data_IF_803971457172
#
_entry.id   IF_803971457172
#
_cell.length_a   1.000
_cell.length_b   1.000
_cell.length_c   1.000
_cell.angle_alpha   90.00
_cell.angle_beta   90.00
_cell.angle_gamma   90.00
#
_symmetry.space_group_name_H-M   'P 1'
#
loop_
_entity.id
_entity.type
_entity.pdbx_description
1 polymer ?
#
# COMPACT_ATOMS: atom_id res chain seq x y z
N UNK A 1 3.29 3.95 29.30
CA UNK A 1 2.70 2.62 28.35
C UNK A 1 1.43 2.99 28.12
N UNK A 2 0.75 3.17 28.39
CA UNK A 2 -0.66 4.38 27.37
C UNK A 2 0.17 5.03 26.33
N UNK A 3 0.56 5.53 26.29
CA UNK A 3 0.71 6.77 25.69
C UNK A 3 1.55 6.43 24.50
N UNK A 4 2.15 5.41 24.40
CA UNK A 4 3.13 4.46 23.30
C UNK A 4 1.98 3.96 22.54
N UNK A 5 1.17 3.08 23.19
CA UNK A 5 0.07 2.38 22.33
C UNK A 5 -0.61 3.35 21.79
N UNK A 6 -1.02 4.42 22.28
CA UNK A 6 -1.70 5.36 21.02
C UNK A 6 -0.91 5.87 19.97
N UNK A 7 0.01 5.83 19.97
CA UNK A 7 1.04 6.45 19.20
C UNK A 7 0.65 5.37 18.12
N UNK A 8 0.59 3.98 18.22
CA UNK A 8 0.84 2.70 17.27
C UNK A 8 -0.92 3.00 15.92
N UNK A 9 -1.88 4.00 16.79
CA UNK A 9 -3.27 3.79 16.77
C UNK A 9 -3.69 5.42 16.15
N UNK A 10 -2.70 6.13 15.71
CA UNK A 10 -2.98 7.55 15.55
C UNK A 10 -2.77 7.81 14.00
N UNK A 11 -3.60 8.12 13.10
CA UNK A 11 -3.29 7.98 11.92
C UNK A 11 -2.81 10.09 11.73
N UNK A 12 -1.34 9.68 10.99
CA UNK A 12 -0.85 10.55 11.05
C UNK A 12 -1.48 11.49 9.55
N UNK A 13 -0.84 12.83 9.35
CA UNK A 13 -1.37 13.48 7.85
C UNK A 13 0.18 13.41 7.44
N UNK A 14 -0.24 13.56 5.92
CA UNK A 14 1.41 13.60 5.60
C UNK A 14 1.28 14.55 4.37
N UNK A 15 3.01 15.04 4.35
CA UNK A 15 2.68 16.73 3.65
C UNK A 15 3.23 16.38 2.06
N UNK A 16 2.82 15.03 1.44
CA UNK A 16 3.35 14.11 0.18
C UNK A 16 2.32 15.12 -0.82
N UNK A 17 3.00 15.58 -2.00
CA UNK A 17 2.20 15.57 -3.19
C UNK A 17 0.98 15.09 -3.49
N UNK A 18 -0.12 15.32 -4.48
CA UNK A 18 -1.38 14.63 -4.83
C UNK A 18 -1.01 13.58 -5.90
N UNK A 19 -0.17 14.44 -6.39
CA UNK A 19 0.69 13.80 -7.94
C UNK A 19 1.85 13.07 -7.60
N UNK A 20 2.52 12.39 -8.31
CA UNK A 20 3.78 12.32 -8.76
C UNK A 20 4.39 11.94 -9.97
N UNK A 21 5.59 12.02 -10.51
CA UNK A 21 5.65 12.20 -12.19
C UNK A 21 7.73 11.23 -11.89
N UNK A 22 7.62 10.75 -12.76
CA UNK A 22 8.68 9.68 -12.75
C UNK A 22 9.45 9.50 -14.44
N UNK A 23 10.48 9.99 -14.43
CA UNK A 23 10.35 10.65 -16.23
C UNK A 23 12.24 9.70 -16.39
N UNK A 24 12.08 8.65 -17.46
CA UNK A 24 13.36 7.88 -17.54
C UNK A 24 13.45 7.90 -19.24
N UNK A 25 14.59 8.89 -19.48
CA UNK A 25 14.65 9.09 -21.19
C UNK A 25 13.34 9.43 -22.09
N UNK A 26 12.90 8.69 -22.83
CA UNK A 26 11.45 8.77 -23.27
C UNK A 26 10.04 8.63 -22.68
N UNK A 27 10.22 7.94 -21.22
CA UNK A 27 9.05 7.39 -20.51
C UNK A 27 8.94 7.62 -19.26
N UNK A 28 7.47 8.14 -19.30
CA UNK A 28 6.83 8.98 -18.14
C UNK A 28 5.55 8.01 -17.25
N UNK A 29 6.10 7.87 -16.44
CA UNK A 29 5.52 7.48 -15.18
C UNK A 29 4.87 8.89 -14.04
N UNK A 30 3.15 8.39 -14.53
CA UNK A 30 2.21 8.92 -13.63
C UNK A 30 1.69 8.43 -12.66
N UNK A 31 1.96 8.83 -11.35
CA UNK A 31 1.09 8.23 -10.23
C UNK A 31 0.41 9.46 -9.35
N UNK A 32 -0.74 8.55 -8.62
CA UNK A 32 -1.45 9.44 -7.41
C UNK A 32 -0.87 8.75 -6.46
N UNK A 33 -1.34 9.63 -5.12
CA UNK A 33 -1.61 9.17 -3.75
C UNK A 33 -3.10 8.63 -3.80
N UNK A 34 -2.77 7.62 -2.89
CA UNK A 34 -3.78 6.42 -2.07
C UNK A 34 -4.02 7.09 -1.35
N UNK A 35 -5.39 7.69 -0.96
CA UNK A 35 -5.85 7.67 -0.11
C UNK A 35 -7.81 6.78 0.27
N UNK A 36 -7.72 6.81 1.62
CA UNK A 36 -9.11 5.88 1.66
C UNK A 36 -9.75 6.76 2.60
N UNK A 37 -11.66 6.53 2.12
CA UNK A 37 -12.83 7.09 2.97
C UNK A 37 -12.46 5.75 3.87
N UNK A 38 -12.89 6.63 5.12
CA UNK A 38 -12.51 5.89 6.39
C UNK A 38 -13.74 6.51 7.48
N UNK A 39 -14.62 5.54 8.20
CA UNK A 39 -15.26 6.41 9.18
C UNK A 39 -14.94 6.34 10.40
N UNK A 40 -14.66 7.83 11.14
CA UNK A 40 -14.25 7.94 11.97
C UNK A 40 -14.81 7.50 13.36
N UNK A 41 -14.27 6.98 14.42
CA UNK A 41 -14.65 6.12 15.36
C UNK A 41 -15.25 7.01 16.27
N UNK A 42 -15.16 8.49 16.83
CA UNK A 42 -16.05 9.16 17.56
C UNK A 42 -17.07 9.87 17.12
N UNK A 43 -16.72 10.35 15.66
CA UNK A 43 -17.77 11.15 15.41
C UNK A 43 -18.88 10.65 14.15
N UNK A 44 -18.14 9.29 13.51
CA UNK A 44 -19.14 8.63 12.60
C UNK A 44 -18.66 9.34 11.38
N UNK A 45 -18.29 10.20 11.27
CA UNK A 45 -17.94 11.39 9.91
C UNK A 45 -17.04 10.39 8.99
N UNK A 46 -17.42 10.29 7.98
CA UNK A 46 -16.26 9.72 6.57
C UNK A 46 -14.87 10.60 6.47
N UNK A 47 -13.94 10.14 7.12
CA UNK A 47 -12.92 11.05 6.52
C UNK A 47 -11.76 10.01 5.31
N UNK A 48 -10.88 11.24 4.77
CA UNK A 48 -10.13 10.62 3.74
C UNK A 48 -8.74 10.60 4.12
N UNK A 49 -8.03 9.49 4.56
CA UNK A 49 -6.96 9.20 5.06
C UNK A 49 -6.05 8.39 4.14
N UNK A 50 -4.19 8.98 4.03
CA UNK A 50 -3.31 7.92 3.46
C UNK A 50 -3.07 6.84 4.38
N UNK A 51 -1.42 6.55 4.88
CA UNK A 51 -1.09 5.68 5.53
C UNK A 51 -1.25 6.02 6.78
N UNK A 52 -1.34 5.19 8.07
CA UNK A 52 -0.96 5.64 9.45
C UNK A 52 0.06 5.98 9.99
N UNK A 53 1.07 5.27 9.59
CA UNK A 53 2.63 6.22 9.66
C UNK A 53 3.61 5.00 9.03
N UNK A 54 4.86 5.11 8.65
CA UNK A 54 6.29 4.99 8.03
C UNK A 54 6.11 3.52 8.50
N UNK A 55 7.59 3.58 8.71
CA UNK A 55 8.18 2.13 9.30
C UNK A 55 8.00 2.49 11.00
N UNK A 56 8.08 3.32 11.61
CA UNK A 56 7.57 4.22 12.91
C UNK A 56 6.40 4.60 13.17
N UNK A 57 5.87 5.28 14.10
CA UNK A 57 4.71 6.19 14.38
C UNK A 57 5.12 7.62 13.88
N UNK A 58 6.45 7.95 14.37
CA UNK A 58 7.12 9.25 14.02
C UNK A 58 7.37 9.77 12.48
N UNK A 59 7.12 8.52 11.47
CA UNK A 59 7.44 8.64 10.10
C UNK A 59 6.21 9.14 9.27
N UNK A 60 6.31 10.33 8.49
CA UNK A 60 5.12 9.94 7.51
C UNK A 60 5.77 9.21 6.68
N UNK A 61 4.28 8.53 5.76
CA UNK A 61 4.34 7.78 4.53
C UNK A 61 3.24 7.72 3.51
N UNK A 62 3.36 7.86 2.35
CA UNK A 62 2.54 8.06 1.41
C UNK A 62 2.74 6.63 0.39
N UNK A 63 1.57 6.02 -0.45
CA UNK A 63 0.88 4.88 -0.89
C UNK A 63 0.72 5.91 -2.34
N UNK A 64 1.77 5.35 -3.35
CA UNK A 64 1.17 5.71 -4.97
C UNK A 64 1.01 4.66 -5.90
N UNK A 65 -0.18 4.89 -6.36
CA UNK A 65 -0.74 4.36 -7.66
C UNK A 65 -0.34 4.60 -8.50
N UNK A 66 0.38 3.57 -9.79
CA UNK A 66 0.74 4.06 -11.21
C UNK A 66 -0.65 4.32 -11.88
N UNK A 67 -0.80 4.89 -12.27
CA UNK A 67 -2.07 5.68 -13.47
C UNK A 67 -2.17 5.94 -14.62
N UNK A 68 -0.91 5.75 -14.72
CA UNK A 68 -0.09 6.08 -16.18
C UNK A 68 1.23 5.80 -16.84
N UNK A 69 1.29 5.32 -17.55
CA UNK A 69 2.90 4.67 -18.36
C UNK A 69 2.98 3.23 -17.43
N UNK A 70 4.10 2.38 -17.93
CA UNK A 70 4.44 1.15 -17.27
C UNK A 70 6.07 1.27 -17.45
N UNK A 71 6.33 0.56 -16.30
CA UNK A 71 8.00 0.68 -16.06
C UNK A 71 8.20 -0.72 -17.19
N UNK A 72 8.86 0.01 -18.38
CA UNK A 72 9.61 -1.24 -19.40
C UNK A 72 11.39 -1.05 -19.17
N UNK A 73 11.65 -1.99 -18.36
CA UNK A 73 13.46 -1.75 -18.69
C UNK A 73 13.72 -3.24 -19.18
N UNK A 74 14.66 -2.92 -19.90
CA UNK A 74 15.54 -4.30 -20.95
C UNK A 74 14.48 -5.21 -21.34
N UNK A 75 13.31 -4.53 -22.22
CA UNK A 75 12.31 -5.43 -22.87
C UNK A 75 11.45 -6.11 -22.18
N UNK A 76 11.38 -6.08 -20.55
CA UNK A 76 10.86 -6.34 -19.49
C UNK A 76 9.42 -5.43 -18.91
N UNK A 77 8.50 -5.65 -19.07
CA UNK A 77 7.14 -4.97 -18.50
C UNK A 77 7.02 -5.40 -16.57
N UNK A 78 6.55 -4.04 -15.85
CA UNK A 78 6.44 -4.92 -14.77
C UNK A 78 5.00 -5.24 -14.44
N UNK A 79 3.85 -4.90 -14.23
CA UNK A 79 2.87 -4.82 -13.70
C UNK A 79 1.92 -3.96 -14.74
N UNK A 80 0.87 -4.59 -15.67
CA UNK A 80 0.13 -4.62 -16.47
C UNK A 80 -1.01 -3.37 -15.76
N UNK A 81 -1.37 -2.24 -16.72
CA UNK A 81 -2.61 -1.73 -16.35
C UNK A 81 -3.84 -2.03 -15.46
N UNK A 82 -4.30 -1.71 -15.05
CA UNK A 82 -5.49 -2.63 -13.62
C UNK A 82 -5.00 -3.61 -12.95
N UNK A 83 -3.50 -3.77 -12.88
CA UNK A 83 -3.07 -4.73 -11.80
C UNK A 83 -2.46 -4.41 -10.70
N UNK A 84 -2.97 -3.18 -10.14
CA UNK A 84 -1.96 -2.33 -9.27
C UNK A 84 -1.26 -2.79 -7.82
N UNK A 85 -1.88 -4.37 -7.37
CA UNK A 85 -1.61 -4.87 -6.02
C UNK A 85 -2.09 -4.13 -5.10
N UNK A 86 -0.90 -3.79 -4.39
CA UNK A 86 -1.97 -3.35 -3.34
C UNK A 86 -1.76 -1.53 -3.43
N UNK A 87 -1.57 -1.13 -4.97
CA UNK A 87 -1.51 0.18 -4.81
C UNK A 87 -3.17 0.46 -5.23
N UNK A 88 -4.03 -0.81 -5.73
CA UNK A 88 -5.23 -1.23 -6.36
C UNK A 88 -6.01 -1.01 -5.21
N UNK A 89 -5.74 -1.28 -4.00
CA UNK A 89 -6.67 -1.96 -2.97
C UNK A 89 -7.94 -0.37 -2.46
N UNK A 90 -9.21 -0.79 -2.56
CA UNK A 90 -10.36 0.06 -2.31
C UNK A 90 -10.40 -0.50 -0.57
N UNK A 91 -11.24 0.36 -0.29
CA UNK A 91 -12.10 -0.01 1.41
C UNK A 91 -12.96 -1.03 1.53
N UNK A 92 -13.56 -1.94 -0.19
CA UNK A 92 -14.34 -2.77 -0.13
C UNK A 92 -13.34 -4.11 0.08
N UNK A 93 -11.97 -3.99 0.13
CA UNK A 93 -11.24 -5.31 -0.11
C UNK A 93 -10.66 -5.17 1.85
N UNK A 94 -10.72 -4.11 2.43
CA UNK A 94 -10.39 -4.20 3.67
C UNK A 94 -11.60 -4.72 4.80
N UNK A 95 -11.79 -5.98 3.91
CA UNK A 95 -13.22 -6.17 4.88
C UNK A 95 -13.06 -6.63 6.52
N UNK A 96 -12.03 -6.78 7.16
CA UNK A 96 -11.54 -7.00 8.55
C UNK A 96 -10.02 -5.77 8.91
N UNK A 97 -9.79 -5.02 8.59
CA UNK A 97 -8.86 -4.03 8.47
C UNK A 97 -8.08 -3.86 9.87
N UNK A 98 -8.52 -4.13 11.32
CA UNK A 98 -8.31 -4.39 12.53
C UNK A 98 -8.24 -2.82 12.51
N UNK A 99 -6.96 -2.38 12.95
CA UNK A 99 -6.77 -1.13 12.79
C UNK A 99 -6.25 -0.65 10.95
N UNK A 100 -6.30 0.33 10.68
CA UNK A 100 -6.13 0.99 9.15
C UNK A 100 -4.29 0.96 8.71
N UNK A 101 -4.47 0.31 7.91
CA UNK A 101 -2.80 0.21 7.44
C UNK A 101 -1.83 1.22 7.34
N UNK A 102 -0.39 0.57 8.18
CA UNK A 102 0.86 1.42 7.88
C UNK A 102 1.47 0.84 6.83
N UNK A 103 2.51 1.66 6.82
CA UNK A 103 3.46 1.33 5.59
C UNK A 103 3.70 -0.09 5.51
N UNK A 104 4.51 -0.62 7.03
CA UNK A 104 5.20 -2.14 6.62
C UNK A 104 3.53 -3.16 6.76
N UNK A 105 2.39 -2.93 7.16
CA UNK A 105 1.50 -3.86 6.59
C UNK A 105 1.16 -4.02 5.13
N UNK A 106 1.45 -3.23 4.13
CA UNK A 106 1.40 -3.15 2.58
C UNK A 106 2.50 -3.29 1.79
N UNK A 107 3.53 -3.19 2.74
CA UNK A 107 4.84 -4.07 1.98
C UNK A 107 4.88 -4.79 2.18
N UNK A 108 4.39 -5.66 3.34
CA UNK A 108 4.60 -6.97 3.57
C UNK A 108 3.46 -7.60 2.82
N UNK A 109 2.16 -7.06 2.49
CA UNK A 109 1.19 -7.52 1.40
C UNK A 109 1.88 -7.52 0.41
N UNK A 110 2.27 -6.22 -0.31
CA UNK A 110 2.93 -6.08 -1.79
C UNK A 110 3.60 -7.41 -2.31
N UNK A 111 4.56 -8.00 -1.14
CA UNK A 111 5.70 -8.82 -1.52
C UNK A 111 4.96 -10.27 -1.58
N UNK A 112 3.99 -10.50 -0.45
CA UNK A 112 3.55 -11.89 -0.88
C UNK A 112 2.41 -11.72 -2.52
N UNK A 113 1.69 -10.45 -2.94
CA UNK A 113 1.29 -10.54 -4.42
C UNK A 113 2.27 -10.45 -5.02
N UNK A 114 2.97 -9.85 -4.90
CA UNK A 114 4.52 -10.12 -5.85
C UNK A 114 5.11 -12.04 -5.95
N UNK A 115 5.19 -13.09 -4.90
CA UNK A 115 4.91 -13.71 -4.89
C UNK A 115 3.21 -15.07 -5.40
N UNK A 116 2.44 -14.74 -4.90
CA UNK A 116 1.24 -15.63 -5.03
C UNK A 116 0.61 -15.05 -6.56
N UNK A 117 1.12 -13.99 -7.25
CA UNK A 117 0.75 -13.86 -8.51
C UNK A 117 1.61 -14.59 -9.63
N UNK A 118 2.67 -15.77 -9.37
CA UNK A 118 3.15 -16.88 -10.02
C UNK A 118 2.18 -17.98 -9.65
N UNK A 119 1.52 -18.26 -8.51
CA UNK A 119 1.30 -19.67 -7.84
C UNK A 119 0.12 -20.13 -8.13
N UNK A 120 -0.64 -19.07 -8.91
CA UNK A 120 -2.29 -18.84 -9.04
C UNK A 120 -2.75 -20.02 -9.87
N UNK A 121 -1.82 -21.25 -10.17
CA UNK A 121 -2.61 -22.23 -11.07
C UNK A 121 -3.15 -22.82 -10.04
N UNK A 122 -3.03 -23.24 -8.98
CA UNK A 122 -3.70 -24.37 -7.69
C UNK A 122 -3.90 -23.47 -6.52
N UNK A 123 -4.69 -23.56 -5.88
CA UNK A 123 -4.86 -22.73 -4.61
C UNK A 123 -3.00 -22.79 -3.68
N UNK A 124 -2.85 -21.46 -3.32
CA UNK A 124 -1.97 -21.08 -2.69
C UNK A 124 -1.82 -19.93 -1.50
N UNK A 125 -0.88 -20.22 -0.47
CA UNK A 125 -1.00 -19.43 0.71
C UNK A 125 0.75 -18.94 0.92
N UNK A 126 0.84 -17.78 1.48
CA UNK A 126 1.72 -17.23 1.78
C UNK A 126 1.95 -16.45 2.91
N UNK A 127 2.60 -16.67 3.93
CA UNK A 127 2.89 -16.51 5.19
C UNK A 127 4.36 -15.31 5.21
N UNK A 128 4.19 -13.73 5.35
CA UNK A 128 5.32 -12.99 5.25
C UNK A 128 5.44 -12.49 6.99
N UNK A 129 6.46 -12.20 6.71
CA UNK A 129 7.08 -11.35 8.57
C UNK A 129 8.16 -10.31 8.12
N UNK A 130 8.09 -9.05 8.14
CA UNK A 130 9.20 -7.87 8.29
C UNK A 130 9.62 -8.78 6.45
N UNK A 131 8.92 -8.27 5.33
CA UNK A 131 8.90 -8.32 4.11
C UNK A 131 9.49 -9.78 3.96
N UNK A 132 9.28 -11.02 4.49
CA UNK A 132 9.91 -12.17 4.60
C UNK A 132 8.95 -13.19 4.36
N UNK A 133 9.49 -13.93 3.30
CA UNK A 133 8.55 -15.23 3.33
C UNK A 133 8.75 -16.75 4.30
N UNK A 134 8.11 -16.54 5.26
CA UNK A 134 8.46 -16.94 6.32
C UNK A 134 7.74 -19.08 6.26
N UNK A 135 6.71 -18.71 4.86
CA UNK A 135 6.39 -19.90 4.73
C UNK A 135 5.28 -19.61 3.42
N UNK A 136 5.22 -20.89 2.32
CA UNK A 136 4.39 -20.72 1.28
C UNK A 136 4.50 -21.90 0.78
N UNK A 137 3.27 -22.41 0.26
CA UNK A 137 2.37 -23.80 0.21
C UNK A 137 1.25 -23.73 -1.27
#
# INVERSE_FOLDING_TARGET
MSELKKMYRTIMDDNFPDDMTIKFGGQTLVYKKRAWKIPDEKTGEVIEKGLRYGENPDQQAALYELVNGNLALGGCEYINAGNGLVSSITEKDMIQAGKHPGKTNLTDLDNGLNIMKYLMGKPAAVILKHNNPCGAA
#
